data_IF_906512714047
#
_entry.id   IF_906512714047
#
_cell.length_a   1.000
_cell.length_b   1.000
_cell.length_c   1.000
_cell.angle_alpha   90.00
_cell.angle_beta   90.00
_cell.angle_gamma   90.00
#
_symmetry.space_group_name_H-M   'P 1'
#
loop_
_entity.id
_entity.type
_entity.pdbx_description
1 polymer ?
#
# COMPACT_ATOMS: atom_id res chain seq x y z
N UNK A 1 -21.46 0.74 -23.15
CA UNK A 1 -21.18 0.22 -22.13
C UNK A 1 -20.09 -0.73 -22.10
N UNK A 2 -19.11 -0.88 -22.01
CA UNK A 2 -17.71 -2.03 -21.57
C UNK A 2 -18.34 -2.29 -20.35
N UNK A 3 -17.85 -3.89 -20.03
CA UNK A 3 -17.89 -4.35 -18.98
C UNK A 3 -17.16 -3.96 -17.40
N UNK A 4 -15.93 -3.14 -18.13
CA UNK A 4 -15.38 -2.18 -17.00
C UNK A 4 -16.05 -1.13 -16.73
N UNK A 5 -16.89 -0.52 -17.56
CA UNK A 5 -17.44 1.08 -17.36
C UNK A 5 -18.75 0.25 -16.37
N UNK A 6 -19.46 -0.67 -16.68
CA UNK A 6 -20.37 -0.84 -15.81
C UNK A 6 -19.96 -1.85 -14.42
N UNK A 7 -18.95 -2.50 -14.24
CA UNK A 7 -18.39 -2.86 -13.07
C UNK A 7 -17.69 -1.31 -12.10
N UNK A 8 -17.71 -0.51 -13.03
CA UNK A 8 -17.23 1.09 -11.91
C UNK A 8 -18.40 1.74 -11.76
N UNK A 9 -19.53 1.46 -12.82
CA UNK A 9 -21.00 2.26 -12.55
C UNK A 9 -21.83 1.00 -11.16
N UNK A 10 -21.40 -0.08 -11.26
CA UNK A 10 -22.16 -0.92 -10.11
C UNK A 10 -21.67 -0.85 -8.49
N UNK A 11 -20.07 -0.34 -8.90
CA UNK A 11 -19.18 -0.09 -7.36
C UNK A 11 -19.57 1.62 -6.56
N UNK A 12 -19.72 2.52 -7.58
CA UNK A 12 -20.40 3.82 -7.59
C UNK A 12 -21.56 3.48 -7.00
N UNK A 13 -22.43 2.88 -7.67
CA UNK A 13 -23.60 2.86 -6.81
C UNK A 13 -23.93 2.28 -5.61
N UNK A 14 -23.02 1.57 -5.38
CA UNK A 14 -22.80 0.38 -3.84
C UNK A 14 -22.65 1.67 -3.26
N UNK A 15 -21.55 2.31 -3.41
CA UNK A 15 -21.18 3.48 -2.66
C UNK A 15 -21.84 4.47 -2.41
N UNK A 16 -22.64 4.85 -3.31
CA UNK A 16 -24.01 5.85 -2.93
C UNK A 16 -25.69 5.57 -2.22
N UNK A 17 -25.28 4.38 -2.59
CA UNK A 17 -26.45 3.24 -1.21
C UNK A 17 -26.12 3.07 -0.09
N UNK A 18 -24.48 2.87 0.39
CA UNK A 18 -24.27 2.84 1.66
C UNK A 18 -23.89 4.32 2.49
N UNK A 19 -24.00 4.94 1.20
CA UNK A 19 -24.08 6.87 2.30
C UNK A 19 -25.14 7.11 1.90
N UNK A 20 -26.32 6.92 1.86
CA UNK A 20 -27.75 6.85 1.75
C UNK A 20 -28.01 7.88 3.16
N UNK A 21 -28.85 8.62 3.23
CA UNK A 21 -28.61 9.49 4.94
C UNK A 21 -27.84 10.31 4.71
N UNK A 22 -26.37 9.89 4.58
CA UNK A 22 -25.57 11.22 5.07
C UNK A 22 -25.75 12.33 4.11
N UNK A 23 -25.41 13.43 4.39
CA UNK A 23 -24.99 14.55 3.64
C UNK A 23 -23.99 14.79 2.19
N UNK A 24 -23.67 13.62 1.61
CA UNK A 24 -22.49 13.39 0.87
C UNK A 24 -22.72 13.90 -0.42
N UNK A 25 -21.89 14.90 -1.00
CA UNK A 25 -21.21 15.43 -2.37
C UNK A 25 -21.66 14.38 -3.45
N UNK A 26 -21.47 14.10 -5.05
CA UNK A 26 -21.41 13.78 -5.96
C UNK A 26 -20.24 12.79 -5.22
N UNK A 27 -20.37 11.25 -5.77
CA UNK A 27 -18.75 10.78 -5.42
C UNK A 27 -18.20 10.99 -7.01
N UNK A 28 -16.74 11.38 -6.55
CA UNK A 28 -15.88 11.14 -7.67
C UNK A 28 -15.23 10.01 -7.98
N UNK A 29 -15.13 9.95 -9.17
CA UNK A 29 -15.21 8.13 -9.34
C UNK A 29 -13.46 8.69 -10.47
N UNK A 30 -12.64 7.90 -9.52
CA UNK A 30 -11.25 7.38 -10.53
C UNK A 30 -10.41 6.18 -11.03
N UNK A 31 -11.15 5.99 -12.22
CA UNK A 31 -10.79 4.81 -12.81
C UNK A 31 -9.14 4.31 -13.01
N UNK A 32 -9.10 3.04 -13.15
CA UNK A 32 -7.65 2.23 -13.43
C UNK A 32 -7.96 1.78 -14.98
N UNK A 33 -6.17 1.50 -15.51
CA UNK A 33 -6.46 0.50 -16.41
C UNK A 33 -6.95 -0.81 -16.32
N UNK A 34 -7.84 -0.92 -17.27
CA UNK A 34 -8.61 -2.57 -16.77
C UNK A 34 -7.30 -3.82 -17.10
N UNK A 35 -5.87 -3.83 -17.40
CA UNK A 35 -4.77 -4.57 -17.18
C UNK A 35 -3.79 -3.96 -17.23
N UNK A 36 -2.85 -4.55 -16.67
CA UNK A 36 -1.24 -4.83 -16.68
C UNK A 36 -1.31 -3.36 -14.94
N UNK A 37 -2.26 -3.32 -14.11
CA UNK A 37 -2.36 -2.08 -13.10
C UNK A 37 -1.35 -2.65 -12.17
N UNK A 38 -1.60 -3.64 -11.75
CA UNK A 38 -1.16 -4.57 -10.33
C UNK A 38 0.60 -4.79 -10.38
N UNK A 39 1.07 -3.81 -9.61
CA UNK A 39 2.57 -3.38 -9.27
C UNK A 39 3.13 -5.11 -8.30
N UNK A 40 2.11 -5.88 -7.59
CA UNK A 40 2.61 -6.93 -6.93
C UNK A 40 1.87 -8.38 -7.72
N UNK A 41 2.70 -9.41 -7.51
CA UNK A 41 1.80 -10.75 -7.68
C UNK A 41 2.66 -11.75 -7.19
N UNK A 42 1.83 -12.84 -7.00
CA UNK A 42 2.95 -14.02 -6.33
C UNK A 42 2.02 -15.52 -7.08
N UNK A 43 2.87 -16.14 -6.89
CA UNK A 43 2.16 -17.65 -7.27
C UNK A 43 2.97 -18.95 -7.03
N UNK A 44 2.38 -19.96 -7.11
CA UNK A 44 2.75 -20.86 -6.56
C UNK A 44 3.95 -21.35 -7.86
N UNK A 45 5.14 -22.39 -7.62
CA UNK A 45 5.73 -22.98 -8.53
C UNK A 45 5.19 -24.37 -8.39
N UNK A 46 4.63 -24.97 -9.52
CA UNK A 46 4.19 -25.94 -9.70
C UNK A 46 5.11 -27.00 -10.42
N UNK A 47 5.22 -27.98 -9.79
CA UNK A 47 5.85 -29.06 -10.67
C UNK A 47 5.03 -30.49 -10.74
N UNK A 48 5.43 -31.16 -12.26
CA UNK A 48 4.31 -32.23 -12.55
C UNK A 48 4.64 -32.43 -14.07
N UNK A 49 4.92 -33.61 -14.31
CA UNK A 49 5.56 -34.11 -15.56
C UNK A 49 7.23 -34.04 -16.45
N UNK A 50 7.93 -33.37 -15.18
CA UNK A 50 9.24 -32.94 -15.17
C UNK A 50 8.85 -31.50 -15.62
N UNK A 51 7.74 -30.95 -15.95
CA UNK A 51 7.63 -29.40 -16.11
C UNK A 51 7.21 -28.52 -15.04
N UNK A 52 7.97 -26.95 -14.74
CA UNK A 52 8.08 -26.42 -14.06
C UNK A 52 6.39 -25.03 -14.67
N UNK A 53 5.63 -24.69 -13.73
CA UNK A 53 5.25 -23.92 -14.31
C UNK A 53 4.39 -22.75 -13.06
N UNK A 54 4.25 -21.50 -13.36
CA UNK A 54 3.13 -20.70 -12.13
C UNK A 54 1.63 -21.43 -12.34
N UNK A 55 1.29 -21.12 -10.81
CA UNK A 55 -0.01 -21.91 -10.51
C UNK A 55 -0.48 -21.12 -9.67
N UNK A 56 -1.98 -20.91 -9.68
CA UNK A 56 -2.77 -20.29 -8.82
C UNK A 56 -4.06 -21.40 -8.38
N UNK A 57 -4.63 -20.86 -7.39
CA UNK A 57 -6.18 -22.13 -7.15
C UNK A 57 -7.01 -20.97 -7.18
N UNK A 58 -8.27 -21.71 -6.98
CA UNK A 58 -9.89 -21.28 -7.46
C UNK A 58 -10.07 -20.82 -5.75
N UNK A 59 -10.31 -19.98 -5.45
CA UNK A 59 -11.06 -18.90 -4.32
C UNK A 59 -11.48 -19.88 -3.41
N UNK A 60 -11.22 -20.11 -2.09
CA UNK A 60 -11.66 -20.66 -1.21
C UNK A 60 -12.37 -22.42 -1.29
N UNK A 61 -11.14 -23.25 -2.16
CA UNK A 61 -10.66 -24.01 -2.70
C UNK A 61 -8.67 -24.45 -1.66
N UNK A 62 -8.78 -25.67 -1.31
CA UNK A 62 -8.05 -26.37 -0.64
C UNK A 62 -6.45 -26.38 -1.94
N UNK A 63 -5.84 -25.68 -1.84
CA UNK A 63 -4.44 -26.10 -2.60
C UNK A 63 -4.19 -27.14 -3.27
N UNK A 64 -4.44 -28.15 -4.56
CA UNK A 64 -4.59 -29.10 -4.80
C UNK A 64 -4.87 -29.64 -6.54
N UNK A 65 -4.11 -30.29 -6.74
CA UNK A 65 -3.64 -30.44 -8.64
C UNK A 65 -5.85 -30.28 -9.27
N UNK A 66 -6.61 -30.52 -8.42
CA UNK A 66 -7.96 -30.18 -8.25
C UNK A 66 -8.99 -29.08 -8.90
N UNK A 67 -7.83 -27.93 -7.96
CA UNK A 67 -8.31 -26.46 -7.77
C UNK A 67 -7.22 -25.71 -8.74
N UNK A 68 -6.41 -26.26 -9.43
CA UNK A 68 -5.00 -25.56 -10.00
C UNK A 68 -5.81 -25.10 -11.30
N UNK A 69 -4.97 -23.27 -10.96
CA UNK A 69 -5.24 -23.04 -12.51
C UNK A 69 -3.59 -22.24 -13.21
N UNK A 70 -3.35 -23.04 -13.87
CA UNK A 70 -2.39 -22.58 -14.76
C UNK A 70 -1.85 -21.14 -15.31
N UNK A 71 -0.75 -20.29 -14.84
CA UNK A 71 -1.13 -19.00 -14.87
C UNK A 71 0.77 -18.58 -15.60
N UNK A 72 0.57 -18.88 -16.89
CA UNK A 72 1.64 -18.52 -17.73
C UNK A 72 1.43 -16.85 -17.96
N UNK A 73 0.70 -15.79 -18.01
CA UNK A 73 0.39 -14.77 -18.21
C UNK A 73 -0.54 -14.50 -16.98
N UNK A 74 -0.52 -13.42 -16.49
CA UNK A 74 -1.63 -12.75 -15.78
C UNK A 74 -1.41 -11.18 -15.88
N UNK A 75 -2.67 -11.04 -17.02
CA UNK A 75 -3.03 -10.06 -16.96
C UNK A 75 -3.12 -8.64 -16.71
N UNK A 76 -3.89 -8.81 -15.09
CA UNK A 76 -3.72 -7.91 -14.31
C UNK A 76 -2.55 -7.42 -13.65
N UNK A 77 -1.28 -8.19 -13.45
CA UNK A 77 -0.02 -7.73 -12.88
C UNK A 77 0.73 -6.35 -14.37
N UNK A 78 1.90 -6.12 -13.61
CA UNK A 78 2.29 -5.05 -14.70
C UNK A 78 2.89 -5.64 -15.95
N UNK A 79 3.14 -5.00 -16.76
CA UNK A 79 3.45 -5.03 -18.47
C UNK A 79 5.23 -5.79 -18.05
N UNK A 80 6.01 -5.74 -16.64
CA UNK A 80 7.03 -5.65 -16.38
C UNK A 80 6.91 -6.98 -15.88
N UNK A 81 6.21 -7.66 -15.10
CA UNK A 81 5.97 -8.71 -14.25
C UNK A 81 5.38 -9.67 -15.67
N UNK A 82 4.84 -9.56 -16.71
CA UNK A 82 4.12 -10.52 -17.63
C UNK A 82 5.63 -10.44 -18.53
N UNK A 83 6.85 -9.68 -18.68
CA UNK A 83 7.51 -10.28 -19.76
C UNK A 83 8.39 -10.93 -18.75
N UNK A 84 8.73 -10.31 -17.87
CA UNK A 84 10.08 -11.46 -16.73
C UNK A 84 9.22 -12.75 -16.51
N UNK A 85 8.11 -13.09 -16.12
CA UNK A 85 7.62 -14.71 -15.48
C UNK A 85 7.99 -15.72 -17.07
N UNK A 86 8.20 -15.62 -18.14
CA UNK A 86 8.44 -16.60 -18.79
C UNK A 86 10.53 -16.64 -19.04
N UNK A 87 10.55 -15.81 -18.81
CA UNK A 87 12.46 -15.83 -18.84
C UNK A 87 12.78 -16.02 -17.68
N UNK A 88 12.41 -15.92 -16.66
CA UNK A 88 12.48 -16.29 -14.99
C UNK A 88 12.34 -17.96 -14.70
N UNK A 89 11.11 -18.30 -15.48
CA UNK A 89 10.65 -19.99 -15.25
C UNK A 89 11.54 -20.71 -16.04
N UNK A 90 11.63 -20.15 -17.56
CA UNK A 90 12.83 -20.69 -18.29
C UNK A 90 14.27 -21.06 -17.55
N UNK A 91 14.86 -20.16 -17.11
CA UNK A 91 16.25 -19.43 -16.60
C UNK A 91 16.57 -20.80 -15.20
N UNK A 92 15.39 -20.68 -14.74
CA UNK A 92 15.33 -21.21 -13.70
C UNK A 92 14.90 -23.29 -13.89
N UNK A 93 14.25 -23.40 -14.58
CA UNK A 93 14.41 -24.80 -14.88
C UNK A 93 15.06 -24.99 -15.80
N UNK A 94 16.21 -24.57 -16.16
CA UNK A 94 17.70 -25.15 -16.61
C UNK A 94 18.62 -25.07 -16.11
N UNK A 95 18.23 -24.39 -14.37
CA UNK A 95 19.39 -24.80 -13.61
C UNK A 95 18.87 -25.69 -12.62
N UNK A 96 19.77 -26.52 -12.00
CA UNK A 96 19.30 -28.05 -10.90
C UNK A 96 18.95 -27.33 -9.39
N UNK A 97 20.02 -26.15 -9.43
CA UNK A 97 19.80 -25.40 -8.17
C UNK A 97 18.70 -24.70 -7.64
N UNK A 98 18.32 -23.63 -8.91
CA UNK A 98 16.97 -23.16 -9.27
C UNK A 98 15.92 -23.63 -8.76
N UNK A 99 15.91 -25.00 -9.54
CA UNK A 99 14.31 -25.45 -9.88
C UNK A 99 14.02 -26.71 -8.76
N UNK A 100 15.45 -26.81 -7.71
CA UNK A 100 15.01 -28.07 -6.72
C UNK A 100 13.81 -27.08 -5.82
N UNK A 101 12.86 -28.19 -5.13
CA UNK A 101 12.14 -27.56 -4.42
C UNK A 101 11.86 -26.06 -4.28
N UNK A 102 11.64 -25.15 -5.30
CA UNK A 102 11.18 -23.94 -5.51
C UNK A 102 10.05 -24.31 -5.24
N UNK A 103 8.98 -23.29 -4.72
CA UNK A 103 7.97 -23.40 -3.97
C UNK A 103 6.89 -22.69 -4.64
N UNK A 104 7.28 -21.02 -4.63
CA UNK A 104 6.64 -20.49 -4.76
C UNK A 104 7.49 -18.75 -5.02
N UNK A 105 6.82 -17.57 -5.48
CA UNK A 105 7.62 -16.57 -5.94
C UNK A 105 6.65 -15.63 -5.29
N UNK A 106 7.29 -14.37 -5.39
CA UNK A 106 6.57 -13.13 -5.49
C UNK A 106 7.38 -12.19 -5.92
N UNK A 107 6.52 -11.30 -6.87
CA UNK A 107 7.31 -10.22 -7.64
C UNK A 107 6.58 -8.84 -6.98
N UNK A 108 7.78 -8.05 -6.92
CA UNK A 108 7.26 -6.37 -6.40
C UNK A 108 7.77 -4.98 -7.75
N UNK A 109 6.61 -4.97 -9.04
CA UNK A 109 7.67 -3.66 -9.94
C UNK A 109 7.10 -2.58 -9.56
N UNK A 110 7.66 -1.33 -9.91
CA UNK A 110 7.66 -0.50 -9.84
C UNK A 110 7.31 0.39 -11.18
N UNK A 111 6.91 1.47 -11.11
CA UNK A 111 6.75 2.28 -12.45
C UNK A 111 7.74 2.70 -12.97
N UNK A 112 8.45 2.70 -11.64
CA UNK A 112 9.77 3.51 -11.70
C UNK A 112 10.98 2.39 -13.02
N UNK A 113 10.56 1.05 -13.10
CA UNK A 113 11.15 0.18 -13.47
C UNK A 113 11.87 -0.90 -13.07
N UNK A 114 12.48 -0.65 -11.45
CA UNK A 114 12.86 -1.75 -10.94
C UNK A 114 12.02 -2.73 -10.32
N UNK A 115 12.38 -3.72 -10.48
CA UNK A 115 12.14 -4.70 -10.03
C UNK A 115 12.55 -6.11 -9.08
N UNK A 116 11.63 -6.39 -7.84
CA UNK A 116 12.17 -7.49 -6.87
C UNK A 116 11.21 -8.48 -7.22
N UNK A 117 12.46 -9.99 -7.35
CA UNK A 117 11.62 -11.15 -6.91
C UNK A 117 11.94 -11.87 -5.52
N UNK A 118 11.14 -12.59 -4.54
CA UNK A 118 10.97 -13.42 -3.76
C UNK A 118 10.94 -14.91 -4.56
N UNK A 119 12.05 -15.50 -4.37
CA UNK A 119 11.82 -16.81 -4.40
C UNK A 119 12.10 -17.83 -3.49
N UNK A 120 11.01 -18.51 -2.93
CA UNK A 120 10.81 -18.86 -2.00
C UNK A 120 10.84 -20.70 -1.95
N UNK A 121 11.61 -21.09 -1.69
CA UNK A 121 11.61 -23.08 -1.11
C UNK A 121 11.69 -23.69 -0.08
N UNK A 122 11.18 -25.03 -0.32
CA UNK A 122 10.85 -25.66 0.61
C UNK A 122 12.12 -26.91 0.91
N UNK A 123 13.37 -26.02 0.79
CA UNK A 123 15.05 -26.76 1.37
C UNK A 123 15.59 -25.30 1.51
N UNK A 124 16.76 -26.19 2.45
CA UNK A 124 17.72 -25.00 3.06
C UNK A 124 18.24 -24.67 1.33
N UNK A 125 18.66 -23.25 1.52
CA UNK A 125 19.65 -22.40 0.72
C UNK A 125 21.21 -22.87 0.63
N UNK A 126 21.83 -22.69 -0.20
CA UNK A 126 23.04 -23.25 0.02
C UNK A 126 24.15 -21.87 -0.44
N UNK A 127 25.52 -21.99 -0.76
CA UNK A 127 25.89 -20.72 -1.38
C UNK A 127 26.05 -21.10 -3.13
N UNK A 128 25.94 -22.47 -3.42
CA UNK A 128 25.40 -22.87 -4.44
C UNK A 128 23.99 -22.31 -5.18
N UNK A 129 23.56 -22.08 -4.38
CA UNK A 129 22.07 -21.39 -4.78
C UNK A 129 22.22 -20.19 -4.71
N UNK A 130 22.85 -19.39 -4.06
CA UNK A 130 23.45 -17.93 -4.12
C UNK A 130 24.27 -17.83 -4.78
N UNK A 131 25.27 -18.22 -5.78
CA UNK A 131 25.67 -17.90 -7.11
C UNK A 131 24.52 -18.46 -8.05
N UNK A 132 23.91 -19.48 -8.12
CA UNK A 132 23.11 -19.33 -9.21
C UNK A 132 22.27 -18.26 -9.44
N UNK A 133 21.50 -17.96 -7.99
CA UNK A 133 20.37 -16.87 -8.29
C UNK A 133 21.16 -15.46 -8.73
N UNK A 134 22.60 -15.13 -7.99
CA UNK A 134 23.12 -13.92 -8.06
C UNK A 134 23.32 -14.09 -9.74
N UNK A 135 23.86 -15.06 -10.61
CA UNK A 135 24.11 -14.95 -11.98
C UNK A 135 22.65 -14.56 -12.35
N UNK A 136 21.28 -15.27 -12.21
CA UNK A 136 20.10 -14.96 -13.18
C UNK A 136 19.84 -13.70 -12.52
N UNK A 137 20.09 -13.06 -11.29
CA UNK A 137 19.62 -11.68 -11.07
C UNK A 137 20.20 -10.82 -12.05
N UNK A 138 21.92 -10.47 -11.91
CA UNK A 138 22.57 -10.19 -13.42
C UNK A 138 21.95 -10.12 -14.58
N UNK A 139 21.77 -11.31 -15.09
CA UNK A 139 21.63 -11.46 -16.07
C UNK A 139 19.37 -11.17 -16.92
N UNK A 140 19.06 -11.04 -15.58
CA UNK A 140 17.70 -10.51 -15.80
C UNK A 140 17.31 -9.04 -15.68
N UNK A 141 18.05 -8.34 -14.86
CA UNK A 141 18.79 -7.13 -14.31
C UNK A 141 17.42 -6.56 -13.60
N UNK A 142 17.35 -7.87 -12.14
CA UNK A 142 16.25 -8.27 -11.35
C UNK A 142 17.07 -7.94 -9.72
N UNK A 143 16.36 -7.43 -8.74
CA UNK A 143 17.09 -8.10 -7.42
C UNK A 143 16.41 -9.32 -7.02
N UNK A 144 16.61 -10.46 -6.41
CA UNK A 144 16.06 -11.64 -5.73
C UNK A 144 16.54 -11.82 -4.65
N UNK A 145 15.61 -12.05 -4.03
CA UNK A 145 15.64 -12.85 -2.57
C UNK A 145 15.22 -14.35 -2.78
N UNK A 146 16.01 -14.57 -1.96
CA UNK A 146 15.70 -16.43 -0.92
C UNK A 146 15.12 -16.60 0.13
N UNK A 147 13.99 -17.40 0.23
CA UNK A 147 13.42 -17.54 1.22
C UNK A 147 13.31 -19.39 1.63
N UNK A 148 13.29 -19.75 2.58
CA UNK A 148 13.15 -20.39 3.04
C UNK A 148 13.09 -20.70 4.61
N UNK A 149 12.56 -21.90 5.22
CA UNK A 149 12.42 -22.02 6.57
C UNK A 149 13.48 -21.47 7.58
N UNK A 150 13.15 -20.14 8.14
CA UNK A 150 14.02 -19.79 8.98
C UNK A 150 15.33 -19.41 8.03
N UNK A 151 15.24 -18.56 7.00
CA UNK A 151 16.25 -18.27 6.25
C UNK A 151 15.84 -17.19 5.54
N UNK A 152 16.34 -15.77 5.00
CA UNK A 152 16.38 -14.66 4.10
C UNK A 152 17.51 -14.54 3.53
N UNK A 153 17.99 -15.04 2.91
CA UNK A 153 19.43 -14.38 1.91
C UNK A 153 18.39 -13.38 0.55
N UNK A 154 19.65 -12.02 1.06
CA UNK A 154 19.08 -10.96 0.08
C UNK A 154 20.43 -10.68 -0.42
N UNK A 155 20.45 -10.52 -2.00
CA UNK A 155 21.49 -10.82 -2.84
C UNK A 155 22.04 -9.56 -3.14
N UNK A 156 21.23 -8.26 -2.98
CA UNK A 156 21.83 -7.14 -3.63
C UNK A 156 20.87 -6.72 -2.64
N UNK A 157 19.77 -6.29 -2.41
CA UNK A 157 18.74 -5.16 -1.85
C UNK A 157 17.56 -5.64 -1.24
N UNK A 158 16.59 -5.93 -0.46
CA UNK A 158 15.43 -6.36 -0.03
C UNK A 158 14.40 -4.93 -0.14
N UNK A 159 14.58 -4.17 -1.16
CA UNK A 159 13.53 -3.52 -1.40
C UNK A 159 13.65 -2.86 -3.11
N UNK A 160 12.61 -2.00 -3.57
CA UNK A 160 12.58 -1.25 -4.82
C UNK A 160 12.28 -0.07 -4.20
N UNK A 161 12.91 0.79 -5.35
CA UNK A 161 12.40 2.17 -5.39
C UNK A 161 11.30 2.77 -5.94
N UNK A 162 10.21 3.21 -5.99
CA UNK A 162 9.19 3.73 -6.51
C UNK A 162 9.24 5.02 -6.70
N UNK A 163 8.96 5.45 -7.71
CA UNK A 163 8.71 6.96 -8.20
C UNK A 163 7.18 7.43 -8.51
N UNK A 164 6.21 8.14 -8.01
CA UNK A 164 4.91 8.17 -7.82
C UNK A 164 5.13 9.54 -7.96
N UNK A 165 4.13 10.40 -9.30
CA UNK A 165 4.11 11.80 -9.57
C UNK A 165 2.66 12.11 -8.91
N UNK A 166 2.79 13.39 -8.13
CA UNK A 166 1.78 13.78 -7.58
C UNK A 166 1.95 15.71 -7.90
N UNK A 167 0.55 16.12 -8.58
CA UNK A 167 0.84 17.17 -9.11
C UNK A 167 2.08 17.87 -9.88
N UNK A 168 2.16 16.70 -10.94
CA UNK A 168 4.01 17.09 -11.35
C UNK A 168 5.09 16.74 -10.72
N UNK A 169 5.19 16.93 -9.67
CA UNK A 169 6.50 16.50 -8.86
C UNK A 169 6.61 14.99 -8.21
N UNK A 170 7.51 14.58 -8.60
CA UNK A 170 8.12 12.95 -8.45
C UNK A 170 8.79 12.82 -6.82
N UNK A 171 7.75 11.90 -6.20
CA UNK A 171 8.54 11.66 -4.82
C UNK A 171 9.17 9.66 -4.29
N UNK A 172 10.05 9.88 -4.15
CA UNK A 172 10.56 8.68 -4.19
C UNK A 172 10.29 8.10 -2.69
N UNK A 173 9.75 6.36 -3.12
CA UNK A 173 9.79 5.83 -2.17
C UNK A 173 10.31 4.47 -2.19
N UNK A 174 10.83 4.03 -0.78
CA UNK A 174 11.58 2.49 -0.94
C UNK A 174 10.20 1.50 -0.59
N UNK A 175 9.50 1.08 -1.31
CA UNK A 175 8.93 -0.35 -0.68
C UNK A 175 9.72 -1.54 -0.22
N UNK A 176 9.83 -1.90 0.55
CA UNK A 176 10.77 -3.08 0.92
C UNK A 176 9.77 -4.42 0.74
N UNK A 177 10.39 -5.65 0.41
CA UNK A 177 10.12 -6.92 0.39
C UNK A 177 9.01 -7.01 1.77
N UNK A 178 8.16 -7.75 1.29
CA UNK A 178 6.93 -7.94 2.47
C UNK A 178 6.26 -7.14 2.88
N UNK A 179 6.48 -5.52 2.89
CA UNK A 179 5.33 -4.71 3.23
C UNK A 179 4.63 -4.51 2.32
N UNK A 180 3.56 -3.47 3.29
CA UNK A 180 2.41 -3.11 2.33
C UNK A 180 2.67 -1.96 1.24
N UNK A 181 1.96 -2.23 0.06
CA UNK A 181 2.30 -1.04 -0.81
C UNK A 181 1.08 -0.92 -1.74
N UNK A 182 0.31 0.46 -2.05
CA UNK A 182 -0.83 -0.28 -3.04
C UNK A 182 -0.80 -0.66 -3.91
N UNK A 183 -1.55 -1.72 -4.38
CA UNK A 183 -1.21 -2.68 -5.44
C UNK A 183 -1.09 -1.60 -6.93
N UNK A 184 -1.87 -0.49 -7.18
CA UNK A 184 -2.18 0.03 -8.09
C UNK A 184 -1.79 1.23 -8.14
N UNK A 185 -0.42 1.22 -8.82
CA UNK A 185 0.46 2.36 -8.67
C UNK A 185 -0.03 3.67 -9.21
N UNK A 186 -1.21 3.42 -10.51
CA UNK A 186 -1.60 4.44 -11.32
C UNK A 186 -2.57 5.20 -10.48
N UNK A 187 -3.45 4.24 -9.97
CA UNK A 187 -4.54 4.68 -9.15
C UNK A 187 -3.81 5.59 -7.44
N UNK A 188 -2.83 4.84 -7.34
CA UNK A 188 -2.05 5.11 -6.18
C UNK A 188 -1.77 6.50 -6.39
N UNK A 189 -1.56 7.27 -7.34
CA UNK A 189 -1.05 8.49 -8.07
C UNK A 189 -2.74 9.70 -7.84
N UNK A 190 -3.17 9.11 -8.09
CA UNK A 190 -4.78 9.92 -8.49
C UNK A 190 -5.22 10.10 -6.86
N UNK A 191 -5.15 9.06 -6.11
CA UNK A 191 -5.36 9.07 -4.38
C UNK A 191 -4.92 10.02 -3.90
N UNK A 192 -3.34 10.35 -4.28
CA UNK A 192 -1.71 10.62 -3.31
C UNK A 192 -2.64 12.30 -4.10
N UNK A 193 -3.17 12.67 -5.49
CA UNK A 193 -3.60 13.90 -5.98
C UNK A 193 -4.43 14.50 -5.43
N UNK A 194 -5.69 13.47 -5.15
CA UNK A 194 -6.83 13.95 -4.67
C UNK A 194 -6.52 14.08 -3.03
N UNK A 195 -6.16 13.73 -2.40
CA UNK A 195 -5.73 13.96 -0.96
C UNK A 195 -4.88 15.44 -0.78
N UNK A 196 -3.84 15.66 -1.83
CA UNK A 196 -3.35 17.17 -2.23
C UNK A 196 -4.37 17.87 -2.39
N UNK A 197 -5.16 17.50 -3.13
CA UNK A 197 -6.37 18.72 -3.32
C UNK A 197 -6.56 18.73 -2.71
N UNK A 198 -7.50 18.10 -1.50
CA UNK A 198 -8.06 18.33 -0.73
C UNK A 198 -7.71 19.02 0.17
N UNK A 199 -6.20 19.10 0.68
CA UNK A 199 -5.46 19.22 1.51
C UNK A 199 -5.27 21.11 1.08
N UNK A 200 -5.30 21.51 0.48
CA UNK A 200 -4.91 22.88 -0.59
C UNK A 200 -5.70 23.99 0.57
N UNK A 201 -4.80 25.20 0.69
CA UNK A 201 -5.16 25.95 1.33
C UNK A 201 -5.90 25.59 3.29
N UNK A 202 -5.46 24.52 3.80
CA UNK A 202 -5.99 24.18 5.11
C UNK A 202 -4.94 24.71 6.12
N UNK A 203 -3.90 24.51 5.81
CA UNK A 203 -2.90 25.42 6.94
C UNK A 203 -2.56 24.70 8.07
N UNK A 204 -1.90 25.76 8.87
CA UNK A 204 -1.30 24.68 10.22
C UNK A 204 -0.91 23.38 10.02
N UNK A 205 -0.82 22.59 10.88
CA UNK A 205 -0.65 21.62 10.78
C UNK A 205 -0.81 19.99 11.02
N UNK A 206 -0.46 19.14 10.69
CA UNK A 206 -0.86 17.87 9.80
C UNK A 206 -0.92 16.65 10.68
N UNK A 207 -1.64 16.06 11.58
CA UNK A 207 -1.69 14.62 11.78
C UNK A 207 -1.55 13.33 11.09
N UNK A 208 -1.09 12.82 10.93
CA UNK A 208 -1.47 11.17 9.93
C UNK A 208 -1.17 10.04 11.00
N UNK A 209 -2.23 9.06 11.01
CA UNK A 209 -2.17 8.16 11.76
C UNK A 209 -2.40 7.37 10.43
N UNK A 210 -1.71 5.59 10.85
CA UNK A 210 -1.41 4.69 9.98
C UNK A 210 -0.69 4.99 8.69
N UNK A 211 0.71 5.67 8.97
CA UNK A 211 1.52 6.57 7.78
C UNK A 211 1.96 5.20 6.61
N UNK A 212 2.31 4.19 7.26
CA UNK A 212 2.85 2.50 6.74
C UNK A 212 4.30 3.75 6.09
N UNK A 213 5.04 3.63 5.14
CA UNK A 213 6.36 4.13 4.61
C UNK A 213 5.82 5.58 4.25
N UNK A 214 5.18 6.31 4.66
CA UNK A 214 4.78 7.62 4.20
C UNK A 214 4.22 8.11 3.18
N UNK A 215 3.88 6.88 2.28
CA UNK A 215 2.82 7.22 1.13
C UNK A 215 2.19 8.15 1.06
N UNK A 216 0.91 8.92 1.85
CA UNK A 216 0.21 10.29 1.57
C UNK A 216 1.15 11.03 2.22
N UNK A 217 1.59 11.03 3.32
CA UNK A 217 2.43 12.03 4.33
C UNK A 217 3.57 12.55 3.60
N UNK A 218 4.11 11.94 2.78
CA UNK A 218 5.21 13.09 1.63
C UNK A 218 4.43 14.28 0.81
N UNK A 219 4.00 13.37 0.00
CA UNK A 219 3.60 14.91 -1.12
C UNK A 219 2.16 15.45 0.21
N UNK A 220 1.61 15.15 1.00
CA UNK A 220 0.92 16.08 1.82
C UNK A 220 1.67 16.89 3.28
N UNK A 221 2.77 16.73 3.01
CA UNK A 221 3.56 17.67 3.80
C UNK A 221 4.37 18.82 3.42
N UNK A 222 3.72 19.03 1.95
CA UNK A 222 4.07 20.10 1.12
C UNK A 222 2.46 21.57 1.50
N UNK A 223 1.80 21.07 2.00
CA UNK A 223 0.55 21.52 2.42
C UNK A 223 0.10 22.04 3.66
N UNK A 224 0.99 22.10 4.78
CA UNK A 224 1.01 22.20 6.44
C UNK A 224 2.26 22.80 6.68
N UNK A 225 2.27 23.24 7.54
CA UNK A 225 3.78 23.69 8.28
C UNK A 225 4.43 22.98 8.85
N UNK A 226 3.78 21.96 9.61
CA UNK A 226 4.75 20.88 9.76
C UNK A 226 3.35 19.84 9.98
N UNK A 227 4.34 18.93 10.37
CA UNK A 227 3.42 17.38 9.76
C UNK A 227 4.07 15.89 10.98
N UNK A 228 3.11 15.38 11.34
CA UNK A 228 3.58 14.27 12.60
C UNK A 228 2.81 13.49 12.26
N UNK A 229 3.26 11.66 11.43
CA UNK A 229 2.95 10.85 11.15
C UNK A 229 3.10 9.68 12.51
N UNK A 230 2.45 8.57 12.33
CA UNK A 230 2.45 7.42 13.42
C UNK A 230 2.37 6.43 12.53
N UNK A 231 2.91 5.20 12.76
CA UNK A 231 3.34 4.25 12.12
C UNK A 231 3.79 3.26 13.13
N UNK A 232 3.56 2.04 13.14
CA UNK A 232 3.57 0.95 14.45
C UNK A 232 4.94 -0.11 14.06
N UNK A 233 5.13 -0.55 12.96
CA UNK A 233 5.62 -1.33 12.43
C UNK A 233 7.06 -0.54 12.17
N UNK A 234 8.20 -1.16 12.71
CA UNK A 234 9.54 -0.60 12.82
C UNK A 234 10.32 -0.82 11.19
N UNK A 235 9.77 -1.55 10.18
CA UNK A 235 9.80 -1.83 9.42
C UNK A 235 9.92 -0.40 8.32
N UNK A 236 8.42 -0.26 8.31
CA UNK A 236 7.45 0.81 7.50
C UNK A 236 8.04 2.40 8.14
N UNK A 237 8.28 2.65 9.62
CA UNK A 237 8.79 3.66 10.16
C UNK A 237 10.78 3.81 9.25
N UNK A 238 11.02 2.43 9.28
CA UNK A 238 12.27 3.16 8.58
C UNK A 238 12.30 3.08 7.49
N UNK A 239 11.59 2.69 6.35
CA UNK A 239 11.26 3.45 5.27
C UNK A 239 11.28 4.39 4.84
N UNK A 240 10.01 5.06 5.27
CA UNK A 240 9.64 5.98 5.85
C UNK A 240 10.82 7.20 6.12
N UNK A 241 11.45 7.14 7.18
CA UNK A 241 12.19 7.67 7.26
C UNK A 241 13.52 8.04 6.34
N UNK A 242 14.16 6.99 5.49
CA UNK A 242 14.39 7.37 4.27
C UNK A 242 14.13 7.56 3.23
N UNK A 243 12.58 7.94 3.02
CA UNK A 243 11.73 8.39 1.94
C UNK A 243 12.02 9.77 1.97
N UNK A 244 11.87 10.34 3.77
CA UNK A 244 11.82 11.70 4.18
C UNK A 244 13.08 12.52 3.55
N UNK A 245 14.12 11.72 3.72
CA UNK A 245 15.66 12.17 3.46
C UNK A 245 15.55 12.13 2.31
N UNK A 246 15.08 11.55 1.15
CA UNK A 246 15.72 11.24 -0.29
C UNK A 246 14.23 12.33 -1.25
N UNK A 247 13.44 12.54 -0.84
CA UNK A 247 12.33 13.80 -1.02
C UNK A 247 13.47 15.07 -0.40
N UNK A 248 14.22 15.46 0.53
CA UNK A 248 14.46 16.45 1.04
C UNK A 248 13.87 17.23 1.60
N UNK A 249 12.54 16.40 2.64
CA UNK A 249 11.27 17.09 3.44
C UNK A 249 11.96 17.30 4.93
N UNK A 250 11.42 18.57 5.06
CA UNK A 250 12.54 18.89 6.34
C UNK A 250 11.65 19.29 7.31
N UNK A 251 9.90 19.58 7.17
CA UNK A 251 9.23 19.75 7.90
C UNK A 251 7.82 18.40 8.64
N UNK A 252 8.70 17.28 8.95
CA UNK A 252 8.08 15.65 9.00
C UNK A 252 8.89 15.06 9.96
N UNK A 253 7.82 14.96 10.38
CA UNK A 253 8.75 13.46 11.70
C UNK A 253 7.87 12.73 12.05
N UNK A 254 7.99 11.27 11.77
CA UNK A 254 7.32 10.19 12.08
C UNK A 254 7.66 9.72 13.12
N UNK A 255 6.86 9.28 14.28
CA UNK A 255 7.00 8.46 15.39
C UNK A 255 6.45 6.97 15.57
N UNK A 256 6.98 6.40 15.73
CA UNK A 256 6.86 4.59 15.78
C UNK A 256 5.94 4.67 17.54
N UNK A 257 4.47 4.87 17.10
CA UNK A 257 3.35 4.65 17.84
C UNK A 257 2.27 4.05 17.01
N UNK A 258 1.50 3.01 17.71
CA UNK A 258 0.21 3.18 17.29
C UNK A 258 -1.00 4.02 17.18
N UNK A 259 -2.43 4.25 16.98
CA UNK A 259 -3.14 4.91 16.50
C UNK A 259 -3.55 5.17 18.20
N UNK A 260 -3.82 4.27 19.13
CA UNK A 260 -4.21 4.04 20.36
C UNK A 260 -2.86 4.64 21.12
N UNK A 261 -1.87 4.46 21.05
CA UNK A 261 -1.13 4.84 21.51
C UNK A 261 -1.03 6.41 21.17
N UNK A 262 -0.90 6.55 20.09
CA UNK A 262 -1.15 8.34 20.02
C UNK A 262 -1.88 9.31 20.50
N UNK A 263 -3.73 8.39 20.52
CA UNK A 263 -4.58 9.03 21.28
C UNK A 263 -4.28 9.47 22.35
N UNK A 264 -3.56 8.08 23.69
CA UNK A 264 -3.44 8.43 24.60
C UNK A 264 -2.36 9.10 24.86
N UNK A 265 -1.24 9.78 24.52
CA UNK A 265 -0.39 10.75 24.23
C UNK A 265 -1.07 11.96 24.02
N UNK A 266 -1.77 12.14 23.24
CA UNK A 266 -2.40 13.30 22.61
C UNK A 266 -3.69 13.71 23.84
N UNK A 267 -4.27 13.15 24.46
CA UNK A 267 -5.64 13.17 25.04
C UNK A 267 -5.53 13.11 26.35
N UNK A 268 -4.43 12.07 27.04
CA UNK A 268 -4.28 12.38 28.54
C UNK A 268 -3.05 12.66 29.23
N UNK A 269 -2.12 13.20 28.44
CA UNK A 269 -0.75 13.41 28.47
C UNK A 269 -0.15 12.71 29.08
N UNK A 270 -0.23 11.04 28.49
CA UNK A 270 0.81 9.72 28.58
C UNK A 270 1.89 10.20 27.89
N UNK A 271 3.06 10.52 28.86
CA UNK A 271 4.69 10.66 28.64
C UNK A 271 4.43 9.06 27.70
N UNK A 272 5.03 8.80 26.37
CA UNK A 272 5.89 7.92 25.56
C UNK A 272 7.53 8.24 25.37
N UNK A 273 8.58 7.28 25.68
CA UNK A 273 9.84 7.55 25.87
C UNK A 273 9.64 7.78 24.54
N UNK A 274 9.51 6.87 23.56
CA UNK A 274 9.67 7.05 21.82
C UNK A 274 9.51 8.35 21.46
N UNK A 275 8.59 9.61 21.84
CA UNK A 275 8.36 11.01 21.31
C UNK A 275 9.45 11.97 22.05
N UNK A 276 9.80 11.66 23.01
CA UNK A 276 10.73 11.73 24.00
C UNK A 276 12.47 11.93 23.54
N UNK A 277 12.75 10.88 22.82
CA UNK A 277 13.89 10.03 22.13
C UNK A 277 14.08 10.71 20.75
N UNK A 278 12.95 11.07 19.93
CA UNK A 278 12.90 11.57 18.72
C UNK A 278 12.60 13.43 18.67
N UNK A 279 12.51 13.76 19.75
CA UNK A 279 12.83 15.30 19.84
C UNK A 279 11.28 15.65 19.38
N UNK A 280 10.35 15.02 19.82
CA UNK A 280 9.01 15.17 19.37
C UNK A 280 8.17 15.74 20.52
N UNK A 281 7.73 17.02 20.89
CA UNK A 281 6.77 17.74 21.42
C UNK A 281 5.32 17.80 20.63
N UNK A 282 4.44 17.54 21.91
CA UNK A 282 2.78 17.36 20.87
C UNK A 282 2.77 18.69 21.06
N UNK A 283 3.36 19.52 22.22
CA UNK A 283 2.31 21.05 22.55
C UNK A 283 3.18 21.75 21.04
N UNK A 284 4.19 21.72 20.43
CA UNK A 284 4.44 22.28 19.56
C UNK A 284 3.74 22.32 18.16
N UNK A 285 2.82 21.74 17.92
CA UNK A 285 2.25 21.69 17.11
C UNK A 285 0.62 22.39 17.19
N UNK A 286 0.36 22.92 16.14
CA UNK A 286 -1.08 22.86 15.67
C UNK A 286 -1.78 22.74 14.91
N UNK A 287 -2.27 21.42 15.21
CA UNK A 287 -3.05 20.61 14.14
C UNK A 287 -4.19 20.69 13.80
N UNK A 288 -4.50 21.29 12.21
CA UNK A 288 -5.67 21.60 11.97
C UNK A 288 -6.27 20.34 11.29
N UNK A 289 -5.54 19.46 10.94
CA UNK A 289 -6.29 18.43 9.88
C UNK A 289 -5.65 16.99 10.58
N UNK A 290 -6.33 16.20 10.61
CA UNK A 290 -5.90 14.70 10.34
C UNK A 290 -6.07 13.89 9.09
N UNK A 291 -5.10 12.70 8.87
CA UNK A 291 -5.24 12.15 8.10
C UNK A 291 -5.46 10.48 8.57
N UNK A 292 -6.05 9.95 8.00
CA UNK A 292 -6.02 8.52 8.27
C UNK A 292 -6.75 7.12 7.11
N UNK A 293 -5.48 6.66 7.05
CA UNK A 293 -5.71 5.28 6.58
C UNK A 293 -5.16 3.97 6.80
N UNK A 294 -6.69 3.86 7.97
CA UNK A 294 -6.78 2.55 8.75
C UNK A 294 -6.76 1.40 8.06
N UNK A 295 -6.54 0.36 8.21
CA UNK A 295 -6.89 -1.29 8.23
C UNK A 295 -8.68 -1.70 8.17
N UNK A 296 -8.39 -2.54 7.29
CA UNK A 296 -9.88 -2.90 7.40
C UNK A 296 -10.82 -3.00 8.48
N UNK A 297 -10.69 -3.21 9.29
CA UNK A 297 -11.17 -3.16 10.56
C UNK A 297 -11.68 -1.52 10.73
N UNK A 298 -11.27 -0.56 10.04
CA UNK A 298 -11.87 1.45 10.40
C UNK A 298 -10.28 1.27 11.52
N UNK A 299 -11.07 3.28 12.11
CA UNK A 299 -10.50 3.16 12.96
C UNK A 299 -11.57 2.98 14.33
N UNK A 300 -10.82 2.65 15.47
CA UNK A 300 -11.25 2.09 16.81
C UNK A 300 -12.41 3.05 17.20
N UNK A 301 -13.01 3.11 18.60
CA UNK A 301 -13.66 3.96 19.13
C UNK A 301 -12.95 5.76 19.93
N UNK A 302 -12.26 5.06 20.63
CA UNK A 302 -11.07 5.66 21.43
C UNK A 302 -10.52 6.89 20.17
N UNK A 303 -9.84 5.85 19.10
CA UNK A 303 -9.28 7.01 18.10
C UNK A 303 -10.20 7.87 17.27
N UNK A 304 -11.31 7.04 17.36
CA UNK A 304 -12.04 8.40 16.18
C UNK A 304 -12.86 9.22 17.05
N UNK A 305 -12.97 9.61 18.12
CA UNK A 305 -13.33 10.51 19.11
C UNK A 305 -12.25 11.57 19.37
N UNK A 306 -10.58 11.05 19.31
CA UNK A 306 -10.00 12.23 18.31
C UNK A 306 -9.98 12.86 17.00
N UNK A 307 -9.96 11.76 15.84
CA UNK A 307 -10.49 12.24 14.50
C UNK A 307 -11.16 13.13 15.07
N UNK A 308 -12.55 13.27 15.67
CA UNK A 308 -13.84 14.16 15.66
C UNK A 308 -13.53 15.77 16.02
N UNK A 309 -12.33 15.52 16.75
CA UNK A 309 -11.81 16.76 17.53
C UNK A 309 -11.16 17.41 16.18
N UNK A 310 -10.47 17.50 15.16
CA UNK A 310 -9.60 18.27 14.52
C UNK A 310 -11.11 18.79 13.43
N UNK A 311 -10.54 19.94 12.89
CA UNK A 311 -11.19 21.03 11.67
C UNK A 311 -11.47 20.42 10.60
N UNK A 312 -10.43 19.06 9.80
CA UNK A 312 -10.35 18.69 8.94
C UNK A 312 -10.01 17.45 9.04
N UNK A 313 -10.73 16.77 8.56
CA UNK A 313 -10.41 15.17 8.63
C UNK A 313 -10.44 14.36 6.99
N UNK A 314 -9.12 13.88 6.86
CA UNK A 314 -9.06 13.29 5.25
C UNK A 314 -8.89 11.32 5.63
N UNK A 315 -10.00 10.67 5.18
CA UNK A 315 -10.04 9.13 5.25
C UNK A 315 -10.45 8.45 4.13
N UNK A 316 -8.88 7.55 4.14
CA UNK A 316 -9.14 6.87 2.98
C UNK A 316 -9.78 5.29 3.78
N UNK A 317 -10.32 4.77 2.84
CA UNK A 317 -10.51 3.26 3.54
C UNK A 317 -11.04 2.22 2.54
N UNK A 318 -10.20 0.97 2.79
CA UNK A 318 -10.39 -0.08 1.78
C UNK A 318 -11.59 -0.43 2.36
N UNK A 319 -12.16 -0.93 2.71
CA UNK A 319 -13.21 -1.26 3.53
C UNK A 319 -14.86 -0.14 3.73
N UNK A 320 -15.66 0.40 2.49
CA UNK A 320 -16.58 1.30 2.64
C UNK A 320 -18.05 0.75 3.77
N UNK A 321 -17.97 -0.55 4.40
CA UNK A 321 -18.92 -0.48 5.41
C UNK A 321 -18.01 -0.19 6.46
N UNK A 322 -17.09 -0.33 7.14
CA UNK A 322 -16.58 0.09 7.92
C UNK A 322 -16.37 2.17 8.05
N UNK A 323 -16.08 2.23 6.66
CA UNK A 323 -15.77 4.03 6.37
C UNK A 323 -17.17 4.47 7.14
N UNK A 324 -18.60 3.70 6.48
CA UNK A 324 -19.79 4.52 6.83
C UNK A 324 -20.22 4.27 8.34
N UNK A 325 -19.69 3.07 9.02
CA UNK A 325 -19.91 3.22 10.59
C UNK A 325 -19.12 4.26 11.27
N UNK A 326 -18.05 4.59 10.92
CA UNK A 326 -17.05 5.53 11.15
C UNK A 326 -17.63 6.94 10.61
N UNK A 327 -18.31 7.19 9.67
CA UNK A 327 -19.01 8.66 8.96
C UNK A 327 -20.52 8.92 9.90
N UNK A 328 -21.38 7.65 10.76
CA UNK A 328 -22.15 7.77 11.54
C UNK A 328 -21.84 8.35 12.83
N UNK A 329 -20.54 8.55 13.44
CA UNK A 329 -20.13 9.44 14.13
C UNK A 329 -19.84 10.63 13.85
N UNK A 330 -18.63 10.35 12.91
CA UNK A 330 -18.24 11.86 11.99
C UNK A 330 -18.95 12.96 11.86
N UNK A 331 -20.10 12.56 10.94
CA UNK A 331 -20.96 13.30 10.54
C UNK A 331 -21.96 13.87 11.31
N UNK A 332 -21.83 13.29 12.71
CA UNK A 332 -22.61 14.54 13.96
C UNK A 332 -21.73 15.93 14.42
N UNK A 333 -20.82 15.93 13.65
CA UNK A 333 -19.63 17.33 14.23
C UNK A 333 -18.94 18.01 12.80
N UNK A 334 -19.15 17.17 11.71
CA UNK A 334 -18.97 17.43 10.37
C UNK A 334 -19.77 17.18 9.21
N UNK A 335 -19.33 17.68 7.91
CA UNK A 335 -20.37 17.87 7.06
C UNK A 335 -18.75 16.93 5.96
N UNK A 336 -19.24 16.37 5.22
CA UNK A 336 -18.84 16.04 3.86
C UNK A 336 -18.51 16.75 2.74
N UNK A 337 -17.26 17.56 2.73
CA UNK A 337 -16.87 18.22 1.52
C UNK A 337 -16.68 17.63 0.65
N UNK A 338 -15.84 16.81 0.59
CA UNK A 338 -15.75 15.29 -0.80
C UNK A 338 -16.16 13.98 -0.64
N UNK A 339 -16.72 13.44 -1.49
CA UNK A 339 -16.17 11.92 -1.44
C UNK A 339 -15.75 11.17 -2.80
N UNK A 340 -14.81 9.87 -3.19
CA UNK A 340 -14.03 10.06 -3.56
C UNK A 340 -14.70 8.16 -4.06
N UNK A 341 -14.74 7.66 -5.19
CA UNK A 341 -14.06 6.15 -5.31
C UNK A 341 -12.81 6.13 -5.65
N UNK A 342 -12.22 4.99 -5.82
CA UNK A 342 -10.84 4.79 -6.54
C UNK A 342 -10.53 3.56 -6.72
N UNK A 343 -10.45 3.10 -8.33
CA UNK A 343 -10.73 1.80 -8.39
C UNK A 343 -9.69 1.23 -8.63
N UNK A 344 -9.11 0.65 -7.66
CA UNK A 344 -7.73 -0.01 -7.11
C UNK A 344 -8.15 -1.23 -7.82
N UNK A 345 -8.88 -2.22 -7.78
CA UNK A 345 -8.91 -3.65 -7.81
C UNK A 345 -10.13 -3.92 -9.03
N UNK A 346 -9.71 -3.11 -10.30
CA UNK A 346 -10.83 -3.34 -11.33
C UNK A 346 -11.15 -4.96 -11.68
N UNK A 347 -12.40 -5.07 -12.06
CA UNK A 347 -12.95 -6.97 -12.31
C UNK A 347 -13.34 -7.51 -10.73
N UNK A 348 -12.85 -6.65 -9.64
CA UNK A 348 -13.07 -7.25 -8.06
C UNK A 348 -14.42 -6.43 -7.44
N UNK A 349 -14.89 -6.97 -6.22
CA UNK A 349 -15.51 -6.45 -5.05
C UNK A 349 -15.40 -5.48 -4.67
N UNK A 350 -13.37 -5.43 -4.38
CA UNK A 350 -12.82 -4.31 -3.52
C UNK A 350 -13.13 -2.90 -4.26
N UNK A 351 -13.28 -1.91 -2.93
CA UNK A 351 -13.62 -0.50 -3.06
C UNK A 351 -12.75 0.08 -2.60
N UNK A 352 -11.52 0.87 -3.03
CA UNK A 352 -11.06 1.87 -2.12
C UNK A 352 -11.99 3.29 -2.45
N UNK A 353 -12.39 4.28 -1.20
CA UNK A 353 -12.83 4.79 -1.06
C UNK A 353 -12.11 5.78 -0.16
N UNK A 354 -12.58 7.70 -0.40
CA UNK A 354 -11.84 8.67 0.55
C UNK A 354 -13.51 9.44 0.48
N UNK A 355 -12.57 10.66 2.25
CA UNK A 355 -13.68 11.70 2.19
C UNK A 355 -12.90 12.58 2.83
N UNK A 356 -13.35 13.56 2.51
CA UNK A 356 -13.08 14.84 3.17
C UNK A 356 -14.06 15.68 3.95
N UNK A 357 -13.73 15.44 5.51
CA UNK A 357 -14.93 15.99 6.19
C UNK A 357 -14.01 17.49 6.90
N UNK A 358 -15.31 18.36 6.61
CA UNK A 358 -15.16 19.59 7.35
C UNK A 358 -15.66 19.81 8.68
N UNK A 359 -15.64 20.80 9.86
CA UNK A 359 -15.77 20.72 11.32
C UNK A 359 -17.17 21.47 10.80
N UNK A 360 -18.72 21.68 10.92
CA UNK A 360 -19.79 22.84 11.11
C UNK A 360 -19.09 23.53 11.72
#
# INVERSE_FOLDING_TARGET
MTAYQQQLADKKQYLQQLFQGLDCPEIEVFESPEQHYRMRAEFRIWHEGGEMFYAMFERGQKASGASLIRCDQFPAASESINALMPKLIEAASNHPELKNRWYAVEFLSTLSGEMLVTMIYHKKLNEAWQQAAQELAHDLGIHIIGRSRGQKIVLSQDFVTEALTVNGKTFRYRQIEGSFTQPNAQVCQKMLTWACDAAQNLGKDLLELYCGNGNFTLPLSQHFNQVLATEVSKTSVNAAQWNIEANQITNLKIARLSAEEFTEAYTQNREFRRLQEQGIDLKNYDFSTIFVDPPRAGVDDETLKLVARFDNVLYISCNPETLRANLDTLCQTHTIERAALFDQFPFTHHIESGVWLKKK
#
